data_IF_729190468639
#
_entry.id   IF_729190468639
#
_cell.length_a   1.000
_cell.length_b   1.000
_cell.length_c   1.000
_cell.angle_alpha   90.00
_cell.angle_beta   90.00
_cell.angle_gamma   90.00
#
_symmetry.space_group_name_H-M   'P 1'
#
loop_
_entity.id
_entity.type
_entity.pdbx_description
1 polymer ?
#
# COMPACT_ATOMS: atom_id res chain seq x y z
N UNK A 1 30.17 -67.50 3.81
CA UNK A 1 28.80 -67.25 3.95
C UNK A 1 28.70 -66.56 5.37
N UNK A 2 27.58 -65.72 5.26
CA UNK A 2 27.65 -65.27 6.01
C UNK A 2 26.43 -65.50 6.83
N UNK A 3 26.02 -65.68 8.23
CA UNK A 3 25.50 -65.78 8.83
C UNK A 3 24.17 -64.98 8.24
N UNK A 4 22.81 -65.42 8.27
CA UNK A 4 21.45 -65.04 7.76
C UNK A 4 21.54 -63.57 8.99
N UNK A 5 21.51 -63.68 9.92
CA UNK A 5 21.48 -62.48 11.19
C UNK A 5 22.28 -61.66 10.75
N UNK A 6 23.85 -61.59 10.10
CA UNK A 6 24.57 -60.32 9.84
C UNK A 6 23.97 -59.57 8.40
N UNK A 7 23.69 -60.52 7.51
CA UNK A 7 22.89 -60.21 6.41
C UNK A 7 21.70 -59.24 6.59
N UNK A 8 21.07 -59.80 7.53
CA UNK A 8 19.56 -58.71 8.03
C UNK A 8 19.74 -57.45 8.67
N UNK A 9 21.13 -57.30 9.27
CA UNK A 9 22.14 -55.94 10.83
C UNK A 9 22.16 -55.31 9.47
N UNK A 10 23.28 -55.91 8.26
CA UNK A 10 23.33 -54.97 6.91
C UNK A 10 22.43 -54.59 6.61
N UNK A 11 21.50 -55.29 6.19
CA UNK A 11 19.96 -54.41 5.17
C UNK A 11 19.56 -53.39 5.96
N UNK A 12 19.53 -54.10 7.28
CA UNK A 12 18.86 -52.92 8.27
C UNK A 12 19.64 -51.34 8.41
N UNK A 13 20.87 -51.39 8.39
CA UNK A 13 22.01 -50.69 8.17
C UNK A 13 22.10 -49.80 7.17
N UNK A 14 21.56 -50.29 6.01
CA UNK A 14 22.02 -49.53 5.01
C UNK A 14 20.50 -49.08 4.52
N UNK A 15 18.93 -49.27 4.88
CA UNK A 15 18.53 -49.24 4.89
C UNK A 15 18.09 -47.31 6.02
N UNK A 16 18.74 -47.47 6.92
CA UNK A 16 18.95 -46.66 8.10
C UNK A 16 19.93 -45.28 7.31
N UNK A 17 20.82 -45.78 6.85
CA UNK A 17 21.55 -44.76 5.84
C UNK A 17 20.74 -44.46 4.87
N UNK A 18 20.25 -45.47 3.98
CA UNK A 18 19.62 -44.12 2.86
C UNK A 18 18.74 -43.32 3.09
N UNK A 19 17.92 -43.76 4.48
CA UNK A 19 16.79 -42.62 4.97
C UNK A 19 17.65 -41.73 5.61
N UNK A 20 18.67 -41.53 5.99
CA UNK A 20 19.58 -40.35 6.55
C UNK A 20 19.70 -39.61 5.22
N UNK A 21 20.33 -40.06 4.40
CA UNK A 21 21.06 -39.66 3.03
C UNK A 21 19.38 -38.90 1.98
N UNK A 22 18.08 -39.35 2.54
CA UNK A 22 16.92 -38.78 2.27
C UNK A 22 16.48 -37.17 2.26
N UNK A 23 17.09 -37.07 3.69
CA UNK A 23 16.90 -35.64 4.48
C UNK A 23 17.76 -34.48 3.99
N UNK A 24 18.34 -34.53 3.35
CA UNK A 24 19.09 -33.26 2.21
C UNK A 24 18.73 -33.15 0.82
N UNK A 25 17.53 -33.75 0.20
CA UNK A 25 16.64 -33.05 -0.25
C UNK A 25 17.01 -31.73 0.08
N UNK A 26 17.52 -30.85 -0.42
CA UNK A 26 17.93 -29.49 -0.61
C UNK A 26 16.14 -28.82 -0.26
N UNK A 27 15.66 -28.04 0.50
CA UNK A 27 14.53 -26.89 -0.01
C UNK A 27 14.69 -26.89 -0.98
N UNK A 28 13.84 -26.96 -2.08
CA UNK A 28 13.82 -26.12 -3.31
C UNK A 28 12.98 -25.06 -2.70
N UNK A 29 14.37 -24.45 -2.16
CA UNK A 29 13.67 -22.65 -1.85
C UNK A 29 12.80 -22.63 -2.97
N UNK A 30 11.26 -22.28 -3.05
CA UNK A 30 10.02 -21.44 -3.42
C UNK A 30 10.77 -20.19 -3.90
N UNK A 31 10.77 -19.59 -4.26
CA UNK A 31 11.03 -18.37 -4.84
C UNK A 31 9.92 -17.58 -3.90
N UNK A 32 9.90 -17.28 -2.78
CA UNK A 32 8.64 -16.65 -1.66
C UNK A 32 8.47 -15.25 -2.39
N UNK A 33 7.68 -15.22 -3.39
CA UNK A 33 7.20 -14.16 -4.15
C UNK A 33 6.65 -12.89 -2.88
N UNK A 34 6.66 -11.78 -2.72
CA UNK A 34 6.20 -10.91 -1.70
C UNK A 34 5.35 -10.00 -3.03
N UNK A 35 4.07 -10.00 -2.28
CA UNK A 35 3.14 -9.31 -3.57
C UNK A 35 2.74 -8.04 -2.89
N UNK A 36 3.46 -7.01 -2.81
CA UNK A 36 2.94 -5.16 -2.92
C UNK A 36 1.60 -5.06 -3.02
N UNK A 37 0.46 -4.25 -2.67
CA UNK A 37 -0.10 -3.31 -2.71
C UNK A 37 0.38 -2.39 -3.74
N UNK A 38 0.16 -1.48 -4.88
CA UNK A 38 0.23 -0.55 -5.75
C UNK A 38 -1.20 0.06 -5.50
N UNK A 39 -1.69 1.53 -5.03
CA UNK A 39 -2.81 2.15 -5.31
C UNK A 39 -2.65 3.61 -5.47
N UNK A 40 -1.53 3.56 -6.39
CA UNK A 40 -1.36 4.56 -7.59
C UNK A 40 -0.48 5.55 -7.61
N UNK A 41 -0.56 6.09 -6.09
CA UNK A 41 0.95 6.90 -5.82
C UNK A 41 1.69 7.04 -5.56
N UNK A 42 3.33 7.41 -5.67
CA UNK A 42 4.29 7.41 -5.82
C UNK A 42 4.83 7.40 -4.50
N UNK A 43 4.65 7.63 -3.50
CA UNK A 43 5.53 7.19 -2.14
C UNK A 43 5.29 5.68 -2.02
N UNK A 44 3.89 4.98 -2.31
CA UNK A 44 3.36 3.79 -1.94
C UNK A 44 4.85 2.97 -2.57
N UNK A 45 4.76 3.44 -4.34
CA UNK A 45 5.88 2.63 -5.04
C UNK A 45 7.01 2.95 -4.21
N UNK A 46 7.66 3.96 -4.20
CA UNK A 46 8.45 3.92 -3.11
C UNK A 46 9.08 3.09 -1.92
N UNK A 47 7.94 2.92 -1.16
CA UNK A 47 7.97 2.08 0.00
C UNK A 47 8.22 0.86 -0.23
N UNK A 48 7.30 0.33 -1.05
CA UNK A 48 7.50 -1.05 -1.90
C UNK A 48 8.99 -1.43 -2.43
N UNK A 49 8.99 -0.33 -3.14
CA UNK A 49 10.81 -0.72 -3.90
C UNK A 49 11.95 -0.56 -2.42
N UNK A 50 11.83 0.19 -1.50
CA UNK A 50 12.49 -0.31 -0.11
C UNK A 50 12.05 -1.22 0.05
N UNK A 51 11.45 -1.52 0.69
CA UNK A 51 10.57 -3.03 1.53
C UNK A 51 11.36 -4.43 0.38
N UNK A 52 11.13 -4.02 -0.53
CA UNK A 52 11.09 -5.54 -1.63
C UNK A 52 13.21 -5.58 -1.95
N UNK A 53 13.40 -4.44 -2.24
CA UNK A 53 15.00 -4.54 -1.94
C UNK A 53 15.54 -5.13 -1.05
N UNK A 54 15.18 -4.49 0.61
CA UNK A 54 15.25 -5.27 1.85
C UNK A 54 15.38 -7.10 1.25
N UNK A 55 13.75 -6.95 1.33
CA UNK A 55 13.66 -8.34 0.67
C UNK A 55 14.17 -9.73 0.20
N UNK A 56 14.32 -9.16 -1.19
CA UNK A 56 15.67 -9.48 -1.90
C UNK A 56 16.96 -9.71 -1.57
N UNK A 57 17.69 -8.55 -1.00
CA UNK A 57 18.98 -8.78 -0.74
C UNK A 57 19.52 -9.61 0.86
N UNK A 58 19.06 -9.15 1.38
CA UNK A 58 18.61 -9.93 2.61
C UNK A 58 17.95 -11.41 3.15
N UNK A 59 17.08 -11.36 2.82
CA UNK A 59 15.97 -13.12 3.12
C UNK A 59 15.95 -13.56 2.01
N UNK A 60 16.26 -13.12 0.33
CA UNK A 60 16.29 -14.14 -0.70
C UNK A 60 14.54 -14.42 -1.13
N UNK A 61 13.42 -13.31 -1.00
CA UNK A 61 12.16 -13.14 -1.33
C UNK A 61 12.29 -12.58 -2.85
N UNK A 62 11.33 -13.12 -4.10
CA UNK A 62 11.34 -11.75 -4.76
C UNK A 62 10.24 -10.69 -4.83
N UNK A 63 9.61 -10.05 -5.29
CA UNK A 63 8.52 -9.39 -4.99
C UNK A 63 7.98 -8.49 -6.21
N UNK A 64 6.51 -8.20 -6.09
CA UNK A 64 5.68 -7.81 -7.37
C UNK A 64 5.09 -6.71 -6.34
N UNK A 65 4.35 -6.14 -7.26
CA UNK A 65 2.99 -5.18 -7.05
C UNK A 65 1.96 -5.52 -7.86
N UNK A 66 1.02 -5.33 -6.84
CA UNK A 66 -0.40 -5.82 -7.70
C UNK A 66 -1.50 -3.89 -7.54
N UNK A 67 -1.34 -3.77 -8.76
CA UNK A 67 -1.87 -2.31 -8.81
C UNK A 67 -3.64 -2.58 -8.89
N UNK A 68 -3.90 -1.84 -7.85
CA UNK A 68 -5.82 -1.51 -7.56
C UNK A 68 -6.02 -0.35 -7.09
N UNK A 69 -7.27 -0.08 -6.94
CA UNK A 69 -8.22 1.10 -6.47
C UNK A 69 -7.74 0.71 -4.36
N UNK A 70 -7.84 2.00 -3.75
CA UNK A 70 -7.83 1.74 -2.47
C UNK A 70 -8.45 0.35 -1.97
N UNK A 71 -9.84 0.41 -2.16
CA UNK A 71 -10.59 -0.82 -1.78
C UNK A 71 -10.73 -2.29 -2.42
N UNK A 72 -9.71 -2.08 -3.62
CA UNK A 72 -9.64 -3.25 -3.99
C UNK A 72 -8.39 -3.81 -3.39
N UNK A 73 -7.19 -2.80 -3.57
CA UNK A 73 -5.85 -3.01 -2.74
C UNK A 73 -6.32 -3.78 -0.96
N UNK A 74 -7.58 -3.10 -0.70
CA UNK A 74 -7.94 -3.33 1.08
C UNK A 74 -8.29 -4.86 0.85
N UNK A 75 -9.50 -5.13 -0.13
CA UNK A 75 -9.71 -6.53 -0.22
C UNK A 75 -8.49 -7.04 -0.90
N UNK A 76 -7.84 -7.16 -1.24
CA UNK A 76 -6.60 -7.97 -1.87
C UNK A 76 -5.93 -8.45 -0.55
N UNK A 77 -5.52 -7.53 0.64
CA UNK A 77 -5.25 -8.30 1.84
C UNK A 77 -6.50 -8.96 2.13
N UNK A 78 -7.07 -8.57 2.93
CA UNK A 78 -8.44 -9.70 3.71
C UNK A 78 -8.66 -11.02 2.76
N UNK A 79 -8.07 -11.29 1.65
CA UNK A 79 -8.51 -11.69 0.89
C UNK A 79 -7.24 -12.98 0.59
N UNK A 80 -5.89 -12.25 0.89
CA UNK A 80 -4.36 -13.24 0.58
C UNK A 80 -4.03 -12.89 -0.45
N UNK A 81 -4.45 -12.26 -1.22
CA UNK A 81 -3.89 -12.14 -2.81
C UNK A 81 -2.98 -10.75 -2.86
N UNK A 82 -3.00 -10.29 -1.84
CA UNK A 82 -1.76 -9.04 -1.70
C UNK A 82 -1.17 -9.46 -0.03
N UNK A 83 0.02 -9.69 -0.15
CA UNK A 83 0.91 -9.83 1.11
C UNK A 83 1.23 -8.64 1.84
N UNK A 84 1.20 -7.74 1.43
CA UNK A 84 1.81 -6.54 2.15
C UNK A 84 1.21 -5.13 1.21
N UNK A 85 0.90 -4.06 2.27
CA UNK A 85 0.92 -3.12 1.86
C UNK A 85 1.44 -1.95 2.76
N UNK A 86 2.30 -1.34 1.94
CA UNK A 86 3.26 -0.32 2.64
C UNK A 86 3.02 1.08 3.15
N UNK A 87 1.58 1.61 2.23
CA UNK A 87 0.95 2.84 2.87
C UNK A 87 0.00 2.77 2.73
N UNK A 88 -0.82 2.45 4.10
CA UNK A 88 -2.45 2.67 4.09
C UNK A 88 -2.84 4.27 4.84
N UNK A 89 -3.77 4.80 4.28
CA UNK A 89 -4.15 6.13 4.58
C UNK A 89 -5.86 5.35 5.30
N UNK A 90 -5.36 4.57 6.54
CA UNK A 90 -6.55 4.05 7.12
C UNK A 90 -7.88 4.80 7.31
N UNK A 91 -7.90 6.27 7.36
CA UNK A 91 -9.14 7.13 7.43
C UNK A 91 -9.92 7.08 6.36
N UNK A 92 -9.61 6.71 5.70
CA UNK A 92 -9.96 6.73 4.00
C UNK A 92 -10.89 5.21 4.07
N UNK A 93 -10.58 4.28 4.73
CA UNK A 93 -10.94 2.84 4.40
C UNK A 93 -12.08 2.42 5.91
N UNK A 94 -13.17 2.56 5.64
CA UNK A 94 -14.17 2.98 6.41
C UNK A 94 -14.45 1.65 7.59
N UNK A 95 -13.50 0.51 6.68
CA UNK A 95 -13.75 -0.95 7.80
C UNK A 95 -12.86 -1.43 8.05
N UNK A 96 -11.85 0.06 8.01
CA UNK A 96 -10.26 -0.80 8.65
C UNK A 96 -10.22 -1.28 9.97
N UNK A 97 -11.05 -0.50 10.74
CA UNK A 97 -10.32 -0.55 12.58
C UNK A 97 -11.76 -2.14 12.35
N UNK A 98 -12.76 -2.31 11.98
CA UNK A 98 -13.22 -3.27 12.27
C UNK A 98 -12.75 -4.42 11.36
N UNK A 99 -12.20 -4.62 10.17
CA UNK A 99 -11.42 -5.52 9.84
C UNK A 99 -10.26 -5.88 10.59
N UNK A 100 -9.08 -4.79 11.57
CA UNK A 100 -8.29 -4.72 11.99
C UNK A 100 -8.74 -6.27 13.47
N UNK A 101 -10.17 -5.50 14.23
CA UNK A 101 -10.19 -5.68 15.47
C UNK A 101 -10.51 -7.58 15.14
N UNK A 102 -11.27 -7.78 14.13
CA UNK A 102 -11.32 -9.29 13.52
C UNK A 102 -10.26 -9.86 13.22
N UNK A 103 -8.87 -9.23 13.40
CA UNK A 103 -7.90 -9.89 12.85
C UNK A 103 -7.77 -10.48 11.51
N UNK A 104 -8.27 -9.87 10.71
CA UNK A 104 -8.33 -10.23 9.02
C UNK A 104 -6.80 -10.15 8.43
N UNK A 105 -6.29 -8.84 8.88
CA UNK A 105 -4.80 -8.70 8.69
C UNK A 105 -4.31 -8.80 9.79
N UNK A 106 -2.62 -8.39 9.82
CA UNK A 106 -2.08 -7.45 10.95
C UNK A 106 -1.08 -6.13 10.95
N UNK A 107 -1.41 -5.11 11.32
CA UNK A 107 -0.97 -3.96 11.64
C UNK A 107 0.32 -4.14 12.10
N UNK A 108 1.47 -3.95 11.03
CA UNK A 108 3.04 -3.73 11.68
C UNK A 108 3.63 -2.71 12.14
N UNK A 109 2.75 -1.55 11.80
CA UNK A 109 3.20 -0.17 12.43
C UNK A 109 3.06 0.62 11.43
N UNK A 110 3.25 2.08 12.24
CA UNK A 110 2.80 3.37 11.38
C UNK A 110 4.61 3.34 10.51
N UNK A 111 4.33 3.90 9.08
CA UNK A 111 5.32 3.72 8.06
C UNK A 111 5.87 5.29 7.96
N UNK A 112 5.08 6.63 8.58
CA UNK A 112 5.33 8.06 8.23
C UNK A 112 3.54 8.52 8.80
N UNK A 113 3.97 9.63 10.23
CA UNK A 113 2.72 10.12 10.25
C UNK A 113 2.57 11.70 9.96
N UNK A 114 3.38 12.13 9.42
CA UNK A 114 3.82 14.01 9.09
C UNK A 114 3.06 13.89 8.00
N UNK A 115 1.88 13.38 7.41
CA UNK A 115 1.09 13.77 6.44
C UNK A 115 -0.25 14.29 6.34
N UNK A 116 -0.96 14.70 5.60
CA UNK A 116 -2.01 15.59 5.70
C UNK A 116 -3.30 15.60 4.54
N UNK A 117 -4.16 14.48 4.56
CA UNK A 117 -5.12 14.88 3.34
C UNK A 117 -6.76 15.69 3.86
N UNK A 118 -6.05 17.22 3.46
CA UNK A 118 -6.83 18.52 3.52
C UNK A 118 -7.17 18.96 1.55
N UNK A 119 -8.20 20.25 2.11
CA UNK A 119 -8.04 20.62 0.98
C UNK A 119 -6.86 21.96 0.76
N UNK A 120 -6.08 21.77 -0.12
CA UNK A 120 -5.55 23.02 -0.87
C UNK A 120 -5.49 24.09 -1.66
N UNK A 121 -5.54 25.44 -1.31
CA UNK A 121 -5.53 26.40 -2.19
C UNK A 121 -4.20 27.02 -2.40
N UNK A 122 -3.91 27.39 -3.30
CA UNK A 122 -2.94 27.99 -4.31
C UNK A 122 -2.59 29.32 -3.59
N UNK A 123 -1.29 29.67 -2.60
CA UNK A 123 -1.03 30.63 -1.36
C UNK A 123 -1.52 32.10 -2.64
N UNK A 124 -1.38 32.45 -3.53
CA UNK A 124 -1.67 33.69 -4.15
C UNK A 124 -3.09 34.02 -4.57
N UNK A 125 -4.07 33.24 -4.32
CA UNK A 125 -5.46 33.44 -4.45
C UNK A 125 -5.88 34.10 -2.86
N UNK A 126 -4.61 33.83 -1.68
CA UNK A 126 -5.23 34.38 -0.49
C UNK A 126 -3.88 35.73 -0.42
N UNK A 127 -2.98 35.65 -0.62
CA UNK A 127 -1.95 36.48 -0.56
C UNK A 127 -1.72 37.44 -2.20
N UNK A 128 -2.19 37.31 -2.89
CA UNK A 128 -1.08 37.30 -4.11
C UNK A 128 -0.21 37.10 -4.60
N UNK A 129 0.53 37.70 -5.62
CA UNK A 129 1.93 37.11 -6.39
C UNK A 129 2.17 38.13 -6.96
N UNK A 130 2.63 39.90 -6.23
CA UNK A 130 2.89 41.12 -6.95
C UNK A 130 4.45 40.60 -7.58
N UNK A 131 5.18 39.53 -8.08
CA UNK A 131 5.91 39.46 -8.84
C UNK A 131 5.91 38.85 -10.26
N UNK A 132 4.64 37.99 -10.13
CA UNK A 132 3.20 37.99 -11.42
C UNK A 132 2.19 38.76 -11.60
N UNK A 133 2.29 40.03 -11.31
CA UNK A 133 1.45 40.74 -10.74
C UNK A 133 -0.34 40.65 -11.03
N UNK A 134 -0.42 39.29 -9.79
CA UNK A 134 -1.84 38.81 -9.25
C UNK A 134 -1.95 39.20 -8.25
N UNK A 135 -3.22 39.90 -8.02
CA UNK A 135 -3.84 40.73 -6.92
C UNK A 135 -4.66 39.33 -6.18
N UNK A 136 -4.78 39.61 -5.00
CA UNK A 136 -4.88 38.50 -3.88
C UNK A 136 -6.97 38.51 -4.42
N UNK A 137 -7.16 37.23 -4.60
CA UNK A 137 -8.87 37.15 -5.08
C UNK A 137 -9.38 36.48 -4.19
N UNK A 138 -9.35 35.93 -2.73
CA UNK A 138 -9.69 35.49 -1.96
C UNK A 138 -9.52 35.30 -0.76
N UNK A 139 -8.42 36.90 0.17
CA UNK A 139 -7.80 36.68 1.09
C UNK A 139 -8.29 36.50 2.74
N UNK A 140 -9.37 36.61 2.93
CA UNK A 140 -10.50 36.44 4.78
C UNK A 140 -10.54 34.92 4.01
N UNK A 141 -10.50 33.89 2.91
CA UNK A 141 -10.56 32.52 2.67
C UNK A 141 -9.50 31.55 3.76
N UNK A 142 -10.14 31.44 4.74
CA UNK A 142 -9.35 30.66 5.99
C UNK A 142 -10.42 29.29 6.43
N UNK A 143 -11.35 28.73 6.22
CA UNK A 143 -12.16 27.48 5.94
C UNK A 143 -12.36 27.23 5.10
N UNK A 144 -12.57 25.80 5.17
CA UNK A 144 -13.30 24.73 4.57
C UNK A 144 -15.16 25.40 3.88
N UNK A 145 -15.66 26.04 4.94
CA UNK A 145 -16.95 26.51 4.77
C UNK A 145 -17.30 27.83 3.75
N UNK A 146 -15.89 28.55 3.99
CA UNK A 146 -15.89 29.76 3.46
C UNK A 146 -15.61 29.80 2.26
N UNK A 147 -15.32 28.39 1.23
CA UNK A 147 -15.60 28.26 0.05
C UNK A 147 -16.76 28.94 -0.87
N UNK A 148 -17.96 28.69 -0.10
CA UNK A 148 -19.41 28.54 -0.44
C UNK A 148 -19.62 30.12 -1.21
N UNK A 149 -18.85 31.04 -0.25
CA UNK A 149 -18.58 32.66 -0.83
C UNK A 149 -17.45 33.12 -1.83
N UNK A 150 -16.63 32.03 -2.26
CA UNK A 150 -15.81 32.05 -3.44
C UNK A 150 -16.32 31.43 -4.66
N UNK A 151 -17.40 31.52 -4.82
CA UNK A 151 -17.28 30.39 -6.28
C UNK A 151 -17.03 31.09 -7.62
N UNK A 152 -17.03 32.16 -7.58
CA UNK A 152 -16.45 32.97 -8.73
C UNK A 152 -14.86 33.09 -9.02
N UNK A 153 -14.29 32.79 -7.94
CA UNK A 153 -12.54 32.69 -7.84
C UNK A 153 -12.08 31.14 -8.23
N UNK A 154 -13.25 30.02 -7.53
CA UNK A 154 -13.15 28.87 -8.14
C UNK A 154 -13.99 28.28 -9.32
N UNK A 155 -14.46 29.33 -10.39
CA UNK A 155 -15.36 29.07 -11.70
C UNK A 155 -14.94 27.11 -11.68
N UNK A 156 -16.34 26.89 -12.33
CA UNK A 156 -16.23 25.84 -12.97
C UNK A 156 -16.45 25.90 -14.02
N UNK A 157 -15.86 25.38 -15.13
CA UNK A 157 -15.82 25.82 -17.08
C UNK A 157 -16.98 25.15 -17.46
N UNK A 158 -17.36 23.99 -16.86
CA UNK A 158 -19.08 23.19 -17.30
C UNK A 158 -19.86 23.52 -16.37
N UNK A 159 -20.22 24.22 -15.30
CA UNK A 159 -20.94 25.05 -14.52
C UNK A 159 -20.76 26.45 -13.85
N UNK A 160 -20.53 26.96 -14.89
CA UNK A 160 -20.45 28.51 -14.81
C UNK A 160 -21.09 29.29 -13.58
N UNK A 161 -22.15 28.49 -13.22
CA UNK A 161 -22.61 29.26 -11.55
C UNK A 161 -22.02 28.60 -10.49
N UNK A 162 -21.46 27.35 -10.78
CA UNK A 162 -20.37 26.66 -9.66
C UNK A 162 -19.23 26.85 -9.18
N UNK A 163 -18.43 26.68 -8.40
CA UNK A 163 -17.19 26.21 -8.21
C UNK A 163 -17.02 24.79 -8.14
N UNK A 164 -15.78 24.94 -8.64
CA UNK A 164 -15.33 23.61 -8.84
C UNK A 164 -14.49 23.45 -7.69
N UNK A 165 -14.24 21.78 -7.44
CA UNK A 165 -13.05 21.29 -6.61
C UNK A 165 -12.47 20.44 -7.30
N UNK A 166 -10.91 20.52 -7.30
CA UNK A 166 -10.51 19.39 -7.98
C UNK A 166 -10.00 17.89 -6.85
N UNK A 167 -10.95 17.08 -6.98
CA UNK A 167 -10.77 15.82 -6.26
C UNK A 167 -9.53 15.04 -6.17
N UNK A 168 -9.79 13.59 -5.54
CA UNK A 168 -8.09 12.96 -6.00
C UNK A 168 -8.33 12.39 -7.16
N UNK A 169 -6.85 11.20 -7.46
CA UNK A 169 -6.77 10.49 -8.49
C UNK A 169 -7.83 9.47 -8.93
N UNK A 170 -8.92 9.22 -9.74
CA UNK A 170 -9.80 8.25 -9.97
C UNK A 170 -9.18 7.09 -9.60
N UNK A 171 -9.91 5.92 -8.20
CA UNK A 171 -9.76 5.18 -7.87
C UNK A 171 -8.96 5.21 -6.15
N UNK A 172 -8.88 6.34 -5.98
CA UNK A 172 -8.01 6.80 -4.80
C UNK A 172 -9.63 7.16 -3.80
N UNK A 173 -9.45 6.78 -2.74
CA UNK A 173 -11.08 6.41 -1.97
C UNK A 173 -10.85 8.22 -1.42
N UNK A 174 -9.96 8.96 -1.55
CA UNK A 174 -10.20 10.51 -1.01
C UNK A 174 -11.36 11.28 -2.36
N UNK A 175 -10.89 10.53 -3.74
CA UNK A 175 -12.32 11.30 -4.80
C UNK A 175 -13.47 11.23 -4.33
N UNK A 176 -13.76 9.55 -3.85
CA UNK A 176 -15.13 9.47 -3.76
C UNK A 176 -15.63 9.79 -2.11
N UNK A 177 -14.69 10.51 -1.26
CA UNK A 177 -14.77 11.22 -0.04
C UNK A 177 -15.58 12.66 -0.36
N UNK A 178 -15.08 13.12 -1.54
CA UNK A 178 -14.94 14.76 -1.75
C UNK A 178 -16.41 15.17 -2.74
N UNK A 179 -17.15 13.73 -2.85
CA UNK A 179 -18.59 13.61 -4.06
C UNK A 179 -19.81 13.71 -3.59
#
# INVERSE_FOLDING_TARGET
MLKKNNVLKLVASVLLISMLLSGCGGISAEEREIKFADAGWDSIKFHNAVAGTILEELYGYSWSEVSGSTPVTHQGILSGEIDGHMEIWTANISSYEEDKDKDRFKELGTNFDDNFQVFYVPRYVIEGDSEKGIDASAPDLKYVWDLKKYPDVFKDEESPAKGRVYGGIPGWEVDQIMH
#
